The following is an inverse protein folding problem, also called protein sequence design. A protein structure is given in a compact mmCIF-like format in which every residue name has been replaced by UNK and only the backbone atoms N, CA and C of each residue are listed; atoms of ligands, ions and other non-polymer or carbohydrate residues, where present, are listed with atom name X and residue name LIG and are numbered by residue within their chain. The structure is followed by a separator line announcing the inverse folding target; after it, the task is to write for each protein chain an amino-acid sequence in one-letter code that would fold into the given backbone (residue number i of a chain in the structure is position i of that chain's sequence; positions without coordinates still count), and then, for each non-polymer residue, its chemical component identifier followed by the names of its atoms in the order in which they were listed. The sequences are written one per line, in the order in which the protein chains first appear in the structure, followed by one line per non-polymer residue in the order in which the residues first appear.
data_IF_309114832334
#
_entry.id   IF_309114832334
#
_cell.length_a   1.000
_cell.length_b   1.000
_cell.length_c   1.000
_cell.angle_alpha   90.00
_cell.angle_beta   90.00
_cell.angle_gamma   90.00
#
_symmetry.space_group_name_H-M   'P 1'
#
loop_
_entity.id
_entity.type
_entity.pdbx_description
1 polymer ?
#
# COMPACT_ATOMS: atom_id res chain seq x y z
N UNK A 1 9.76 7.05 17.67
CA UNK A 1 8.25 6.70 16.98
C UNK A 1 7.89 7.86 15.40
N UNK A 2 7.86 7.61 14.43
CA UNK A 2 7.77 8.45 13.49
C UNK A 2 6.01 8.67 13.32
N UNK A 3 5.76 10.21 13.44
CA UNK A 3 4.51 10.36 13.85
C UNK A 3 4.36 10.65 12.13
N UNK A 4 2.41 9.79 11.61
CA UNK A 4 2.30 10.11 10.37
C UNK A 4 1.99 11.13 10.08
N UNK A 5 1.60 11.87 8.76
CA UNK A 5 1.46 13.28 8.48
C UNK A 5 0.25 12.20 7.46
N UNK A 6 -0.58 12.20 7.76
CA UNK A 6 -2.57 12.02 6.73
C UNK A 6 -2.05 12.61 5.54
N UNK A 7 -1.39 14.16 5.54
CA UNK A 7 -2.11 14.45 3.90
C UNK A 7 -0.73 14.40 3.21
N UNK A 8 0.46 14.32 4.15
CA UNK A 8 1.52 14.17 3.27
C UNK A 8 1.39 12.41 2.41
N UNK A 9 1.36 11.64 3.75
CA UNK A 9 1.14 10.80 2.99
C UNK A 9 0.17 10.13 1.71
N UNK A 10 -0.88 10.39 1.84
CA UNK A 10 -1.79 10.65 1.45
C UNK A 10 -1.46 11.20 -0.38
N UNK A 11 -0.77 12.15 -0.36
CA UNK A 11 -0.29 12.86 -1.59
C UNK A 11 0.92 12.05 -2.11
N UNK A 12 1.63 11.52 -1.40
CA UNK A 12 3.08 10.29 -1.69
C UNK A 12 1.78 9.40 -2.33
N UNK A 13 0.95 8.93 -2.12
CA UNK A 13 0.75 7.25 -2.48
C UNK A 13 -0.21 7.69 -3.80
N UNK A 14 -0.90 9.08 -3.99
CA UNK A 14 -1.75 9.55 -4.87
C UNK A 14 -0.91 9.90 -5.59
N UNK A 15 0.08 10.12 -5.97
CA UNK A 15 1.07 10.61 -6.88
C UNK A 15 1.77 9.43 -7.84
N UNK A 16 1.69 8.12 -7.11
CA UNK A 16 1.99 7.10 -7.83
C UNK A 16 1.06 6.11 -8.61
N UNK A 17 1.05 6.37 -10.18
CA UNK A 17 0.07 5.78 -10.21
C UNK A 17 -0.31 4.39 -10.41
N UNK A 18 -1.52 4.31 -10.49
CA UNK A 18 -2.06 3.00 -9.35
C UNK A 18 -3.27 2.07 -10.37
N UNK A 19 -3.80 2.69 -11.65
CA UNK A 19 -5.15 2.23 -11.93
C UNK A 19 -4.88 0.61 -12.19
N UNK A 20 -5.81 0.09 -11.56
CA UNK A 20 -6.12 -1.57 -12.02
C UNK A 20 -5.36 -2.17 -12.74
N UNK A 21 -4.68 -3.21 -12.35
CA UNK A 21 -3.59 -3.45 -13.40
C UNK A 21 -1.59 -3.24 -13.50
N UNK A 22 -1.85 -2.03 -12.93
CA UNK A 22 -0.66 -1.29 -12.54
C UNK A 22 -0.40 -0.83 -11.42
N UNK A 23 -0.57 -1.72 -10.10
CA UNK A 23 -0.62 -0.58 -8.76
C UNK A 23 0.97 -1.19 -8.54
N UNK A 24 1.86 -1.87 -9.18
CA UNK A 24 2.99 -2.82 -8.18
C UNK A 24 3.77 -1.83 -7.80
N UNK A 25 3.72 -0.65 -8.09
CA UNK A 25 4.69 0.54 -7.26
C UNK A 25 4.07 0.89 -6.27
N UNK A 26 2.87 1.27 -6.39
CA UNK A 26 1.98 1.62 -4.81
C UNK A 26 2.34 0.65 -4.02
N UNK A 27 1.95 -0.54 -4.06
CA UNK A 27 2.12 -1.80 -3.45
C UNK A 27 3.20 -2.08 -3.07
N UNK A 28 4.56 -1.80 -3.86
CA UNK A 28 5.70 -1.63 -3.63
C UNK A 28 6.12 -0.71 -2.19
N UNK A 29 5.56 1.16 -2.48
CA UNK A 29 6.13 1.56 -1.32
C UNK A 29 5.33 1.41 -0.50
N UNK A 30 3.91 0.94 -0.33
CA UNK A 30 3.59 0.99 0.97
C UNK A 30 3.63 -0.49 1.91
N UNK A 31 4.61 -1.55 0.86
CA UNK A 31 5.28 -2.48 1.71
C UNK A 31 6.31 -2.26 2.56
N UNK A 32 6.83 -1.27 2.24
CA UNK A 32 8.48 -0.71 2.84
C UNK A 32 7.72 0.27 3.76
N UNK A 33 6.70 1.33 3.36
CA UNK A 33 6.10 2.23 4.50
C UNK A 33 5.97 1.18 5.74
N UNK A 34 4.87 0.38 5.76
CA UNK A 34 4.46 -0.86 6.83
C UNK A 34 5.67 -1.35 7.73
N UNK A 35 6.29 -1.84 6.78
CA UNK A 35 7.95 -2.41 7.31
C UNK A 35 8.66 -1.61 8.26
N UNK A 36 8.42 -0.20 7.82
CA UNK A 36 9.84 0.81 8.54
C UNK A 36 8.85 0.76 9.63
N UNK A 37 7.69 0.90 9.65
CA UNK A 37 6.26 1.51 10.95
C UNK A 37 6.70 -0.07 11.91
N UNK A 38 7.13 -0.92 12.06
CA UNK A 38 7.37 -2.36 12.55
C UNK A 38 6.49 -3.05 12.41
N UNK A 39 5.90 -3.20 11.07
CA UNK A 39 4.60 -4.34 10.48
C UNK A 39 5.83 -5.20 9.85
N UNK A 40 5.21 -6.94 10.57
CA UNK A 40 5.36 -7.81 9.13
C UNK A 40 4.80 -7.76 8.41
N UNK A 41 5.45 -7.58 7.22
CA UNK A 41 4.80 -7.64 6.19
C UNK A 41 5.03 -8.55 4.69
N UNK A 42 3.96 -9.25 4.40
CA UNK A 42 3.75 -10.39 3.40
C UNK A 42 3.07 -9.79 1.86
N UNK A 43 4.02 -10.15 1.31
CA UNK A 43 3.41 -10.13 -0.28
C UNK A 43 3.37 -11.46 -0.76
N UNK A 44 1.75 -11.35 -1.17
CA UNK A 44 0.96 -12.43 -1.91
C UNK A 44 1.13 -11.97 -3.73
N UNK A 45 1.86 -12.74 -4.39
CA UNK A 45 2.07 -12.13 -5.72
C UNK A 45 0.91 -13.01 -6.79
N UNK A 46 0.68 -11.77 -7.49
CA UNK A 46 -0.59 -12.10 -8.44
C UNK A 46 0.00 -12.46 -9.51
N UNK A 47 -0.68 -11.57 -10.82
CA UNK A 47 0.31 -11.24 -12.10
C UNK A 47 1.13 -10.26 -12.36
N UNK A 48 2.35 -10.45 -13.14
CA UNK A 48 3.26 -9.91 -13.17
C UNK A 48 3.55 -9.39 -12.02
N UNK A 49 4.01 -7.73 -11.86
CA UNK A 49 4.40 -6.89 -10.74
C UNK A 49 3.41 -6.94 -9.68
N UNK A 50 1.69 -7.27 -10.14
CA UNK A 50 0.90 -7.23 -9.02
C UNK A 50 1.30 -7.95 -8.08
N UNK A 51 0.49 -7.58 -6.82
CA UNK A 51 0.80 -8.25 -5.10
C UNK A 51 -0.73 -7.85 -4.12
N UNK A 52 -1.21 -8.75 -3.32
CA UNK A 52 -1.79 -8.61 -2.55
C UNK A 52 -0.70 -8.47 -1.37
N UNK A 53 -0.91 -7.83 -0.42
CA UNK A 53 -0.16 -7.60 0.53
C UNK A 53 -0.76 -7.69 2.35
N UNK A 54 -0.18 -8.45 2.79
CA UNK A 54 -0.62 -8.69 3.95
C UNK A 54 0.60 -8.00 5.45
N UNK A 55 -0.17 -7.17 6.34
CA UNK A 55 0.83 -6.99 7.26
C UNK A 55 0.18 -7.40 8.57
N UNK A 56 0.97 -7.81 9.18
CA UNK A 56 0.42 -8.32 10.60
C UNK A 56 1.60 -7.58 12.00
N UNK A 57 0.28 -7.24 13.09
CA UNK A 57 1.52 -6.81 13.91
C UNK A 57 0.81 -7.61 15.47
N UNK A 58 2.11 -8.40 16.32
CA UNK A 58 1.49 -9.18 17.16
C UNK A 58 0.46 -10.46 17.03
N UNK A 59 -0.75 -10.55 17.73
CA UNK A 59 -1.88 -11.51 17.49
C UNK A 59 -2.63 -10.98 16.79
N UNK A 60 -3.23 -11.10 15.38
CA UNK A 60 -4.52 -10.26 14.71
C UNK A 60 -6.11 -10.18 15.54
N UNK A 61 -6.55 -9.47 15.83
CA UNK A 61 -8.06 -9.78 16.50
C UNK A 61 -8.83 -9.07 15.59
N UNK A 62 -8.43 -8.35 14.78
CA UNK A 62 -9.60 -7.22 13.60
C UNK A 62 -8.46 -7.52 12.32
N UNK A 63 -9.02 -7.25 11.89
CA UNK A 63 -8.54 -7.60 10.55
C UNK A 63 -9.31 -6.61 9.28
N UNK A 64 -8.27 -5.05 8.44
CA UNK A 64 -8.45 -4.67 7.98
C UNK A 64 -8.30 -4.80 6.89
N UNK A 65 -9.53 -4.13 5.81
CA UNK A 65 -9.08 -4.72 4.69
C UNK A 65 -9.80 -3.49 3.63
N UNK A 66 -8.46 -3.07 2.32
CA UNK A 66 -9.35 -2.31 2.04
C UNK A 66 -8.32 -2.32 0.44
N UNK A 67 -8.25 -1.37 -0.65
CA UNK A 67 -7.65 -1.46 -1.79
C UNK A 67 -6.49 -0.68 -2.41
N UNK A 68 -5.91 -0.92 -2.98
CA UNK A 68 -4.66 0.29 -3.51
C UNK A 68 -4.70 0.98 -5.14
N UNK A 69 -5.69 0.22 -5.87
CA UNK A 69 -5.57 0.51 -6.83
C UNK A 69 -6.85 1.65 -7.08
N UNK A 70 -6.68 2.29 -8.26
CA UNK A 70 -7.68 3.20 -8.53
C UNK A 70 -8.13 2.98 -10.25
N UNK A 71 -9.56 3.53 -10.63
CA UNK A 71 -9.71 3.39 -11.30
C UNK A 71 -9.38 4.21 -12.52
N UNK A 72 -9.38 4.15 -14.10
CA UNK A 72 -8.57 5.02 -15.04
C UNK A 72 -9.65 6.21 -15.02
N UNK A 73 -9.27 7.47 -15.39
CA UNK A 73 -7.63 7.53 -15.78
C UNK A 73 -6.98 8.07 -14.55
N UNK A 74 -5.82 7.98 -14.41
CA UNK A 74 -4.92 8.01 -13.32
C UNK A 74 -4.81 9.82 -13.12
N UNK A 75 -5.10 10.43 -12.06
CA UNK A 75 -5.16 12.14 -12.18
C UNK A 75 -4.46 12.01 -10.74
N UNK A 76 -3.32 13.17 -11.16
CA UNK A 76 -2.12 13.33 -10.22
C UNK A 76 -2.68 14.29 -9.41
N UNK A 77 -2.41 14.45 -7.86
CA UNK A 77 -2.12 15.22 -7.10
C UNK A 77 -2.60 16.45 -7.19
#
# INVERSE_FOLDING_TARGET
MTQLDVVELTTRLISIPSVTGSEGEVVTAVAVLLADLGWSVQRQPLDGDRANLYATRGQPVVVLSTHLDTVPPYVPP
#
